data_IF_591845807391
#
_entry.id   IF_591845807391
#
_cell.length_a   1.000
_cell.length_b   1.000
_cell.length_c   1.000
_cell.angle_alpha   90.00
_cell.angle_beta   90.00
_cell.angle_gamma   90.00
#
_symmetry.space_group_name_H-M   'P 1'
#
loop_
_entity.id
_entity.type
_entity.pdbx_description
1 polymer ?
#
# COMPACT_ATOMS: atom_id res chain seq x y z
N UNK A 1 1.35 19.86 -7.87
CA UNK A 1 1.31 18.65 -7.63
C UNK A 1 0.39 18.67 -6.33
N UNK A 2 -1.06 18.70 -6.49
CA UNK A 2 -2.17 19.07 -5.53
C UNK A 2 -2.09 18.16 -4.06
N UNK A 3 -1.16 18.18 -3.63
CA UNK A 3 -1.28 16.94 -2.13
C UNK A 3 -2.62 17.21 -1.30
N UNK A 4 -3.40 16.18 -1.76
CA UNK A 4 -4.54 16.47 -0.77
C UNK A 4 -4.55 16.51 0.48
N UNK A 5 -4.71 18.13 1.36
CA UNK A 5 -4.62 18.00 2.88
C UNK A 5 -6.06 18.22 3.30
N UNK A 6 -7.15 18.15 2.40
CA UNK A 6 -8.50 18.10 2.93
C UNK A 6 -8.65 16.71 3.57
N UNK A 7 -8.83 16.74 5.11
CA UNK A 7 -9.24 15.99 5.87
C UNK A 7 -10.75 15.66 6.01
N UNK A 8 -11.27 14.40 5.73
CA UNK A 8 -12.73 13.98 5.76
C UNK A 8 -13.22 13.80 7.45
N UNK A 9 -14.06 15.25 8.21
CA UNK A 9 -14.60 15.80 9.49
C UNK A 9 -15.24 14.11 9.51
N UNK A 10 -15.77 13.46 9.18
CA UNK A 10 -16.67 11.82 9.06
C UNK A 10 -15.48 10.91 9.82
N UNK A 11 -14.32 10.50 9.10
CA UNK A 11 -12.96 9.64 9.70
C UNK A 11 -12.08 10.07 10.47
N UNK A 12 -11.86 9.39 11.37
CA UNK A 12 -10.28 9.31 12.26
C UNK A 12 -9.30 9.74 11.47
N UNK A 13 -8.75 11.14 12.37
CA UNK A 13 -7.87 12.34 11.66
C UNK A 13 -6.52 11.37 11.42
N UNK A 14 -6.44 10.37 12.38
CA UNK A 14 -4.71 9.98 12.81
C UNK A 14 -4.35 8.34 11.94
N UNK A 15 -6.02 7.77 10.65
CA UNK A 15 -6.24 6.95 9.89
C UNK A 15 -5.78 8.02 8.68
N UNK A 16 -6.22 8.66 8.33
CA UNK A 16 -6.36 9.83 7.26
C UNK A 16 -4.75 10.31 7.27
N UNK A 17 -4.71 10.87 8.09
CA UNK A 17 -2.56 10.90 7.92
C UNK A 17 -2.03 9.99 7.85
N UNK A 18 -1.88 8.85 8.79
CA UNK A 18 -1.14 7.24 8.22
C UNK A 18 -1.75 7.19 6.74
N UNK A 19 -2.94 7.16 5.87
CA UNK A 19 -3.13 6.68 4.89
C UNK A 19 -1.96 7.61 3.79
N UNK A 20 -2.39 8.79 4.24
CA UNK A 20 -1.65 9.97 2.95
C UNK A 20 0.18 9.76 3.05
N UNK A 21 0.05 9.75 4.33
CA UNK A 21 1.82 9.32 4.66
C UNK A 21 2.17 8.64 3.85
N UNK A 22 1.48 7.40 4.19
CA UNK A 22 2.05 5.91 3.80
C UNK A 22 1.98 5.71 2.24
N UNK A 23 1.04 6.58 1.20
CA UNK A 23 0.60 6.66 -0.40
C UNK A 23 2.06 7.24 -0.39
N UNK A 24 2.49 8.59 0.04
CA UNK A 24 3.24 9.66 -0.23
C UNK A 24 5.15 8.77 0.21
N UNK A 25 5.19 7.55 0.75
CA UNK A 25 5.98 7.19 0.93
C UNK A 25 5.98 5.77 -0.07
N UNK A 26 5.29 4.80 -0.27
CA UNK A 26 5.12 4.04 -0.97
C UNK A 26 5.76 4.12 -2.52
N UNK A 27 4.46 5.63 -2.77
CA UNK A 27 5.08 6.10 -4.43
C UNK A 27 6.38 6.89 -4.64
N UNK A 28 7.21 6.75 -3.05
CA UNK A 28 8.23 7.73 -3.35
C UNK A 28 8.16 9.02 -3.36
N UNK A 29 7.00 9.38 -3.06
CA UNK A 29 7.16 11.38 -2.87
C UNK A 29 7.55 11.51 -2.12
N UNK A 30 7.72 11.05 -1.09
CA UNK A 30 8.81 11.22 0.51
C UNK A 30 9.86 10.32 0.34
N UNK A 31 10.92 10.71 -0.70
CA UNK A 31 12.03 10.06 -0.85
C UNK A 31 12.29 9.17 0.25
N UNK A 32 12.96 7.60 0.14
CA UNK A 32 13.62 7.34 1.28
C UNK A 32 14.55 8.19 1.84
N UNK A 33 15.36 8.28 3.35
CA UNK A 33 15.86 8.60 4.16
C UNK A 33 15.75 9.89 4.42
N UNK A 34 14.34 11.04 3.85
CA UNK A 34 13.63 11.90 4.10
C UNK A 34 13.35 12.55 5.61
N UNK A 35 13.86 13.38 6.15
CA UNK A 35 13.33 13.36 7.49
C UNK A 35 11.89 13.83 7.72
N UNK A 36 11.21 13.32 9.09
CA UNK A 36 9.78 14.09 8.87
C UNK A 36 9.34 14.35 10.08
N UNK A 37 8.62 15.58 10.13
CA UNK A 37 8.59 16.42 11.13
C UNK A 37 7.00 16.59 11.88
N UNK A 38 6.91 15.63 12.82
CA UNK A 38 5.18 16.00 13.24
C UNK A 38 4.76 17.27 13.06
N UNK A 39 5.87 18.40 13.96
CA UNK A 39 5.20 19.40 13.70
C UNK A 39 4.73 20.06 12.21
N UNK A 40 5.58 20.04 11.21
CA UNK A 40 5.07 20.16 9.53
C UNK A 40 4.19 19.11 9.30
N UNK A 41 4.02 18.02 9.66
CA UNK A 41 2.74 17.49 9.04
C UNK A 41 1.56 17.58 9.89
N UNK A 42 1.89 18.49 11.25
CA UNK A 42 0.53 18.79 11.61
C UNK A 42 -0.16 20.00 11.24
N UNK A 43 1.07 21.49 10.72
CA UNK A 43 0.61 22.19 9.98
C UNK A 43 0.16 22.46 8.62
N UNK A 44 0.84 21.11 8.03
CA UNK A 44 0.04 21.06 6.58
C UNK A 44 -1.19 20.30 6.93
N UNK A 45 -2.36 19.46 7.45
CA UNK A 45 -3.04 19.01 7.67
C UNK A 45 -3.82 20.14 8.84
N UNK A 46 -3.28 21.42 9.26
CA UNK A 46 -3.80 21.97 10.17
C UNK A 46 -4.59 21.08 11.07
N UNK A 47 -4.14 20.36 11.90
CA UNK A 47 -4.47 19.52 13.16
C UNK A 47 -3.53 19.76 14.54
N UNK A 48 -3.77 19.44 15.53
CA UNK A 48 -2.80 18.88 17.12
C UNK A 48 -1.81 18.13 16.38
N UNK A 49 -0.51 17.63 17.05
CA UNK A 49 0.24 16.90 17.01
C UNK A 49 0.30 15.30 17.40
N UNK A 50 -1.02 15.43 18.26
CA UNK A 50 -1.09 13.69 18.91
C UNK A 50 -1.70 12.61 17.38
N UNK A 51 -2.97 13.29 16.50
CA UNK A 51 -3.16 11.93 15.87
C UNK A 51 -1.69 12.06 14.46
N UNK A 52 -1.16 13.13 14.59
CA UNK A 52 0.29 12.97 13.31
C UNK A 52 0.87 11.66 14.68
N UNK A 53 1.26 12.03 15.71
CA UNK A 53 1.87 10.83 16.38
C UNK A 53 1.44 9.75 16.05
N UNK A 54 0.40 9.25 16.51
CA UNK A 54 -0.22 8.20 16.27
C UNK A 54 -0.37 7.42 14.90
N UNK A 55 -0.49 8.53 13.72
CA UNK A 55 -0.29 8.05 12.60
C UNK A 55 1.51 7.58 12.30
N UNK A 56 2.75 8.25 13.14
CA UNK A 56 4.03 7.81 12.99
C UNK A 56 4.34 7.09 13.46
N UNK A 57 3.65 6.40 14.73
CA UNK A 57 3.95 4.70 15.14
C UNK A 57 3.51 4.50 14.30
N UNK A 58 1.84 3.88 13.75
CA UNK A 58 1.53 3.50 13.10
C UNK A 58 2.23 2.94 11.32
N UNK A 59 3.12 3.74 11.23
CA UNK A 59 4.17 4.17 9.94
C UNK A 59 5.02 3.31 10.35
N UNK A 60 6.14 3.53 11.88
CA UNK A 60 6.92 3.03 12.13
C UNK A 60 6.67 1.43 12.66
N UNK A 61 5.23 1.17 12.93
CA UNK A 61 4.75 -0.87 13.24
C UNK A 61 5.17 -1.02 11.57
N UNK A 62 4.76 -0.64 10.73
CA UNK A 62 4.61 -1.02 9.12
C UNK A 62 6.06 -0.67 8.50
N UNK A 63 7.13 -0.53 9.33
CA UNK A 63 8.43 -0.51 8.88
C UNK A 63 8.94 0.60 7.54
N UNK A 64 7.78 1.53 7.98
CA UNK A 64 8.12 2.67 6.91
C UNK A 64 8.69 4.25 7.31
N UNK A 65 8.75 4.05 8.27
CA UNK A 65 9.42 5.29 9.22
C UNK A 65 10.50 4.51 10.32
N UNK A 66 11.44 5.14 10.54
CA UNK A 66 12.25 5.48 12.21
C UNK A 66 12.03 6.12 12.70
N UNK A 67 11.51 5.86 13.61
CA UNK A 67 11.79 7.18 15.00
C UNK A 67 12.77 7.14 16.06
N UNK A 68 13.38 8.08 15.77
CA UNK A 68 14.65 7.74 16.56
C UNK A 68 14.51 8.86 18.04
N UNK A 69 14.83 8.72 19.17
CA UNK A 69 14.49 9.22 20.40
C UNK A 69 15.37 10.23 19.74
N UNK A 70 14.76 11.72 20.27
CA UNK A 70 15.31 13.08 20.59
C UNK A 70 16.26 13.30 18.95
N UNK A 71 15.89 12.63 18.27
CA UNK A 71 16.95 12.53 16.72
C UNK A 71 15.69 12.45 15.41
N UNK A 72 14.44 12.54 15.83
CA UNK A 72 13.49 13.26 14.97
C UNK A 72 12.87 11.74 14.18
N UNK A 73 12.30 11.63 13.18
CA UNK A 73 11.52 10.19 13.13
C UNK A 73 12.25 10.27 11.19
N UNK A 74 12.58 9.43 10.48
CA UNK A 74 13.35 9.27 8.95
C UNK A 74 12.08 8.33 8.22
N UNK A 75 11.58 8.52 7.15
CA UNK A 75 11.56 7.61 6.01
C UNK A 75 12.70 6.10 5.99
N UNK A 76 12.36 5.03 6.14
CA UNK A 76 13.05 3.96 5.97
C UNK A 76 13.81 4.00 4.67
N UNK A 77 15.18 3.55 4.67
CA UNK A 77 15.52 2.80 4.12
C UNK A 77 15.49 1.78 2.92
N UNK A 78 15.06 1.51 1.53
CA UNK A 78 14.51 0.38 0.80
C UNK A 78 15.59 -1.07 1.38
N UNK A 79 15.46 -1.59 2.12
CA UNK A 79 16.26 -3.11 2.40
C UNK A 79 16.26 -4.34 1.31
N UNK A 80 16.91 -4.67 0.57
CA UNK A 80 16.65 -5.76 -0.95
C UNK A 80 16.18 -6.91 0.22
N UNK A 81 16.52 -7.20 1.36
CA UNK A 81 17.04 -8.52 2.04
C UNK A 81 15.46 -8.28 2.44
N UNK A 82 14.74 -7.18 3.05
CA UNK A 82 13.24 -6.99 3.11
C UNK A 82 12.12 -7.34 2.20
N UNK A 83 12.66 -6.71 1.31
CA UNK A 83 11.92 -6.73 -0.23
C UNK A 83 11.80 -8.50 -0.25
N UNK A 84 12.93 -9.16 -0.76
CA UNK A 84 12.83 -10.63 -0.69
C UNK A 84 12.10 -11.51 0.11
N UNK A 85 12.23 -11.50 1.73
CA UNK A 85 11.56 -12.03 2.38
C UNK A 85 10.30 -11.76 2.18
N UNK A 86 10.03 -10.39 2.05
CA UNK A 86 8.58 -10.25 2.02
C UNK A 86 7.68 -11.00 0.57
N UNK A 87 8.48 -10.56 -0.27
CA UNK A 87 7.71 -11.02 -1.75
C UNK A 87 7.64 -13.01 -1.59
N UNK A 88 8.67 -13.41 -1.27
CA UNK A 88 8.77 -15.13 -0.62
C UNK A 88 7.21 -15.07 0.34
N UNK A 89 7.15 -14.57 1.48
CA UNK A 89 6.05 -14.61 2.03
C UNK A 89 4.82 -14.49 1.70
N UNK A 90 4.61 -13.35 0.84
CA UNK A 90 3.46 -12.89 0.10
C UNK A 90 3.23 -14.01 -1.15
N UNK A 91 4.21 -14.60 -1.71
CA UNK A 91 3.69 -16.01 -2.28
C UNK A 91 3.18 -16.87 -2.21
N UNK A 92 3.65 -16.78 -0.79
CA UNK A 92 3.22 -18.32 -0.47
C UNK A 92 1.85 -18.64 0.69
N UNK A 93 1.78 -17.16 0.65
CA UNK A 93 0.40 -16.68 1.54
C UNK A 93 -0.83 -16.86 -0.34
N UNK A 94 -0.77 -15.46 -0.75
CA UNK A 94 -1.57 -15.52 -1.97
C UNK A 94 -1.37 -16.72 -3.01
N UNK A 95 -0.47 -17.51 -3.02
CA UNK A 95 -0.77 -18.88 -3.85
C UNK A 95 -1.76 -19.76 -2.98
N UNK A 96 -1.73 -19.74 -2.10
CA UNK A 96 -2.33 -20.72 -0.90
C UNK A 96 -3.94 -20.05 -0.63
N UNK A 97 -4.19 -19.06 -0.62
CA UNK A 97 -5.34 -18.50 -1.23
C UNK A 97 -6.02 -17.99 -2.12
N UNK A 98 -5.75 -18.13 -3.07
CA UNK A 98 -5.98 -18.25 -4.82
C UNK A 98 -6.57 -20.02 -4.99
N UNK A 99 -5.59 -20.57 -4.49
CA UNK A 99 -5.78 -22.30 -4.77
C UNK A 99 -7.20 -22.55 -3.59
N UNK A 100 -7.13 -21.77 -2.45
CA UNK A 100 -8.95 -22.20 -1.69
C UNK A 100 -10.22 -21.28 -2.25
N UNK A 101 -9.32 -19.88 -3.00
CA UNK A 101 -10.78 -19.28 -3.66
C UNK A 101 -11.30 -20.22 -4.93
N UNK A 102 -10.49 -20.55 -5.74
CA UNK A 102 -10.51 -21.26 -6.34
C UNK A 102 -11.35 -22.28 -6.08
N UNK A 103 -11.51 -22.96 -5.36
CA UNK A 103 -12.59 -24.09 -4.51
C UNK A 103 -13.95 -23.52 -4.17
N UNK A 104 -13.99 -22.24 -4.24
CA UNK A 104 -14.82 -21.81 -3.71
C UNK A 104 -15.80 -20.32 -3.91
N UNK A 105 -15.10 -20.46 -5.34
CA UNK A 105 -16.13 -18.89 -6.11
C UNK A 105 -16.63 -18.86 -6.46
N UNK A 106 -17.83 -18.38 -6.37
CA UNK A 106 -19.53 -18.21 -7.01
C UNK A 106 -19.17 -17.70 -8.69
N UNK A 107 -20.23 -17.56 -9.36
CA UNK A 107 -19.91 -16.79 -10.69
C UNK A 107 -20.05 -15.52 -10.51
N UNK A 108 -21.23 -14.65 -9.78
CA UNK A 108 -20.85 -13.62 -9.36
C UNK A 108 -19.69 -13.08 -9.40
N UNK A 109 -18.97 -13.60 -7.99
CA UNK A 109 -17.30 -13.47 -8.02
C UNK A 109 -16.47 -13.33 -8.86
N UNK A 110 -16.82 -14.89 -10.02
CA UNK A 110 -15.54 -14.52 -10.79
C UNK A 110 -15.97 -13.40 -11.96
N UNK A 111 -17.35 -12.84 -12.10
CA UNK A 111 -17.47 -11.77 -12.87
C UNK A 111 -16.63 -10.47 -12.07
N UNK A 112 -16.87 -10.55 -10.96
CA UNK A 112 -16.41 -9.30 -10.09
C UNK A 112 -14.67 -9.13 -10.32
N UNK A 113 -14.43 -10.12 -10.46
CA UNK A 113 -12.39 -10.72 -10.53
C UNK A 113 -12.28 -9.83 -12.19
N UNK A 114 -13.44 -10.55 -12.87
CA UNK A 114 -13.19 -10.18 -14.39
C UNK A 114 -13.35 -8.75 -14.71
N UNK A 115 -14.20 -8.07 -14.38
CA UNK A 115 -14.65 -6.83 -14.03
C UNK A 115 -13.16 -5.98 -13.45
N UNK A 116 -12.85 -6.56 -12.39
CA UNK A 116 -11.28 -5.46 -11.77
C UNK A 116 -9.97 -5.89 -12.94
N UNK A 117 -9.72 -7.08 -13.62
CA UNK A 117 -9.06 -6.86 -14.44
C UNK A 117 -8.93 -6.52 -15.36
N UNK A 118 -10.47 -6.32 -15.88
CA UNK A 118 -10.62 -5.26 -17.18
C UNK A 118 -10.17 -3.73 -16.53
N UNK A 119 -11.03 -3.05 -15.43
CA UNK A 119 -10.24 -2.31 -15.18
C UNK A 119 -8.72 -1.86 -14.87
N UNK A 120 -8.15 -2.60 -14.62
CA UNK A 120 -6.74 -2.95 -14.23
C UNK A 120 -6.02 -2.32 -15.95
N UNK A 121 -6.35 -3.71 -16.79
CA UNK A 121 -5.85 -3.48 -18.23
C UNK A 121 -6.33 -1.63 -18.70
N UNK A 122 -7.50 -0.92 -18.54
CA UNK A 122 -7.95 0.18 -18.76
C UNK A 122 -7.10 1.26 -18.13
N UNK A 123 -6.44 0.94 -16.76
CA UNK A 123 -5.65 2.08 -15.82
C UNK A 123 -4.23 1.76 -16.96
N UNK A 124 -3.94 0.54 -17.04
CA UNK A 124 -2.25 0.07 -17.21
C UNK A 124 -2.04 1.36 -19.11
N UNK A 125 -3.40 1.33 -19.81
CA UNK A 125 -3.51 1.68 -21.24
C UNK A 125 -3.23 3.41 -21.18
N UNK A 126 -3.77 3.88 -19.67
CA UNK A 126 -4.03 5.24 -19.58
C UNK A 126 -2.99 5.07 -18.83
N UNK A 127 -1.71 4.89 -18.71
CA UNK A 127 -0.64 5.30 -17.43
C UNK A 127 -1.25 5.52 -16.25
N UNK A 128 -2.33 5.13 -15.84
CA UNK A 128 -2.53 5.94 -14.18
C UNK A 128 -2.09 4.55 -13.64
N UNK A 129 -1.39 5.03 -12.93
CA UNK A 129 -0.42 4.00 -12.04
C UNK A 129 -0.96 3.79 -10.29
N UNK A 130 -1.58 4.97 -10.46
CA UNK A 130 -2.20 4.67 -8.89
C UNK A 130 -3.77 4.26 -8.85
N UNK A 131 -4.06 4.26 -10.37
CA UNK A 131 -5.43 3.73 -10.21
C UNK A 131 -5.13 2.17 -10.07
N UNK A 132 -3.86 1.62 -10.75
CA UNK A 132 -3.67 0.29 -11.08
C UNK A 132 -3.68 -0.19 -10.06
N UNK A 133 -2.63 0.05 -9.19
CA UNK A 133 -2.10 -0.24 -7.56
C UNK A 133 -3.39 -0.40 -7.33
N UNK A 134 -4.57 0.20 -6.60
CA UNK A 134 -5.45 0.54 -6.28
C UNK A 134 -6.24 -0.65 -6.71
N UNK A 135 -6.52 -0.94 -7.78
CA UNK A 135 -7.46 -2.08 -8.76
C UNK A 135 -7.10 -3.53 -8.34
N UNK A 136 -5.26 -3.42 -8.47
CA UNK A 136 -4.44 -4.84 -8.32
C UNK A 136 -4.92 -5.06 -6.29
N UNK A 137 -4.94 -4.06 -5.27
CA UNK A 137 -5.08 -4.26 -4.25
C UNK A 137 -6.51 -5.05 -3.52
N UNK A 138 -7.48 -4.22 -4.69
CA UNK A 138 -8.82 -5.00 -4.34
C UNK A 138 -9.21 -5.92 -5.01
N UNK A 139 -7.97 -6.61 -5.98
CA UNK A 139 -8.11 -7.67 -6.86
C UNK A 139 -7.85 -8.80 -5.57
N UNK A 140 -6.98 -8.36 -5.13
CA UNK A 140 -6.09 -9.89 -3.61
C UNK A 140 -6.95 -9.61 -2.67
N UNK A 141 -7.85 -8.10 -2.30
CA UNK A 141 -8.80 -8.36 -1.58
C UNK A 141 -9.72 -9.47 -1.40
N UNK A 142 -9.98 -9.27 -2.57
CA UNK A 142 -11.41 -9.86 -2.98
C UNK A 142 -11.10 -11.58 -2.90
N UNK A 143 -10.26 -12.18 -3.28
CA UNK A 143 -9.47 -12.97 -3.41
C UNK A 143 -9.59 -14.06 -1.81
N UNK A 144 -8.70 -13.11 -0.81
CA UNK A 144 -9.49 -13.17 0.55
C UNK A 144 -10.29 -13.91 0.79
N UNK A 145 -11.32 -12.46 0.54
CA UNK A 145 -12.83 -12.65 0.87
C UNK A 145 -13.73 -13.78 0.39
N UNK A 146 -13.07 -14.23 -0.90
CA UNK A 146 -13.91 -15.18 -1.55
C UNK A 146 -13.24 -16.55 -0.85
N UNK A 147 -11.77 -16.95 -0.52
CA UNK A 147 -11.31 -18.02 0.23
C UNK A 147 -11.63 -17.67 2.02
N UNK A 148 -12.96 -17.00 2.30
CA UNK A 148 -13.00 -16.84 3.81
C UNK A 148 -11.41 -16.10 4.40
N UNK A 149 -10.62 -16.06 4.13
CA UNK A 149 -9.42 -15.98 5.36
C UNK A 149 -8.80 -14.11 4.92
N UNK A 150 -9.91 -13.41 5.92
CA UNK A 150 -9.28 -11.90 6.26
C UNK A 150 -8.01 -11.44 6.79
N UNK A 151 -7.56 -12.59 7.94
CA UNK A 151 -6.08 -12.56 8.17
C UNK A 151 -5.12 -12.54 7.28
N UNK A 152 -5.37 -13.66 6.14
CA UNK A 152 -4.46 -13.24 5.10
C UNK A 152 -4.06 -12.17 4.56
N UNK A 153 -4.98 -10.81 4.27
CA UNK A 153 -4.93 -9.44 3.58
C UNK A 153 -4.59 -8.94 4.94
N UNK A 154 -4.58 -8.62 6.09
CA UNK A 154 -3.99 -8.07 6.99
C UNK A 154 -2.57 -8.56 6.97
N UNK A 155 -2.26 -9.72 6.98
CA UNK A 155 -0.72 -10.09 6.97
C UNK A 155 0.47 -9.36 5.76
N UNK A 156 -0.32 -9.71 4.31
CA UNK A 156 -0.14 -9.23 3.04
C UNK A 156 0.08 -7.76 3.01
N UNK A 157 -0.92 -7.12 3.80
CA UNK A 157 -0.74 -5.56 3.63
C UNK A 157 0.46 -4.57 4.34
N UNK A 158 0.68 -5.55 5.89
CA UNK A 158 1.34 -5.37 6.37
C UNK A 158 3.56 -5.38 5.38
N UNK A 159 2.86 -6.57 4.77
CA UNK A 159 3.90 -6.67 3.94
C UNK A 159 4.21 -6.31 2.86
N UNK A 160 3.36 -5.71 1.83
CA UNK A 160 3.38 -5.20 0.88
C UNK A 160 4.28 -3.68 1.17
N UNK A 161 4.03 -2.86 2.31
CA UNK A 161 4.51 -1.55 1.84
C UNK A 161 6.34 -1.20 1.68
N UNK A 162 6.81 -2.50 1.92
CA UNK A 162 8.35 -2.70 1.15
C UNK A 162 8.31 -2.93 0.03
N UNK A 163 7.56 -4.04 -0.15
CA UNK A 163 7.80 -4.72 -1.66
C UNK A 163 6.98 -3.52 -2.68
N UNK A 164 6.23 -2.86 -2.66
CA UNK A 164 5.40 -1.77 -3.25
C UNK A 164 6.18 -0.85 -3.27
N UNK A 165 7.25 -0.19 -2.91
CA UNK A 165 7.92 0.78 -3.11
C UNK A 165 8.78 0.44 -3.52
N UNK A 166 9.42 -0.58 -4.29
CA UNK A 166 9.93 -0.95 -5.08
C UNK A 166 9.38 -1.37 -6.54
N UNK A 167 8.31 -2.17 -6.62
CA UNK A 167 7.23 -2.21 -7.63
C UNK A 167 6.87 -0.74 -8.15
N UNK A 168 6.66 0.71 -7.60
CA UNK A 168 6.64 1.85 -7.98
C UNK A 168 7.34 2.25 -8.72
N UNK A 169 9.04 2.05 -7.70
CA UNK A 169 10.15 2.44 -8.62
C UNK A 169 10.27 1.86 -9.69
N UNK A 170 10.14 0.70 -9.95
CA UNK A 170 10.64 -0.10 -10.98
C UNK A 170 9.57 -0.23 -12.37
N UNK A 171 8.29 0.32 -12.19
CA UNK A 171 7.45 0.23 -12.90
C UNK A 171 7.31 1.01 -14.49
N UNK A 172 8.11 2.08 -14.28
CA UNK A 172 9.02 2.32 -15.37
C UNK A 172 10.35 1.91 -16.21
N UNK A 173 10.97 0.64 -15.40
CA UNK A 173 12.06 0.56 -16.11
C UNK A 173 12.16 -0.62 -16.02
N UNK A 174 11.53 -1.76 -15.34
CA UNK A 174 11.73 -3.47 -15.34
C UNK A 174 10.99 -4.44 -15.86
N UNK A 175 9.44 -3.79 -15.82
CA UNK A 175 8.66 -4.84 -16.14
C UNK A 175 7.38 -3.76 -16.94
N UNK A 176 7.45 -4.16 -18.08
CA UNK A 176 5.71 -3.36 -18.81
C UNK A 176 4.84 -3.96 -17.92
N UNK A 177 3.83 -2.82 -18.12
CA UNK A 177 2.56 -3.51 -17.52
C UNK A 177 1.88 -4.71 -18.06
N UNK A 178 1.51 -5.08 -19.06
CA UNK A 178 1.49 -6.29 -19.75
C UNK A 178 1.72 -7.85 -19.35
N UNK A 179 2.97 -7.27 -18.28
CA UNK A 179 3.37 -8.57 -18.25
C UNK A 179 3.26 -8.96 -16.46
N UNK A 180 2.25 -7.93 -16.21
CA UNK A 180 1.60 -8.09 -14.74
C UNK A 180 0.22 -8.94 -14.64
N UNK A 181 -0.34 -8.70 -15.73
CA UNK A 181 -1.52 -9.44 -16.18
C UNK A 181 -2.02 -10.72 -16.69
N UNK A 182 -0.42 -11.09 -16.85
CA UNK A 182 -0.46 -12.72 -17.23
C UNK A 182 -0.41 -13.74 -15.91
#
# INVERSE_FOLDING_TARGET
MTVETQLNPKQPVNQQIYRILRRDIVHCLIAPGTPLSEKEVSVRFNVSRQPVREAFIKLAENGLIQIRPQRGSYVNKISMAQVRNGSFIRQAIECAVARRAASMITESQCYQLEQNLHQQRIAIERKQLDDFFELDDNFHQLLTQIADCQLAWDTIENLKATVDRVRYMSFDHVSPPEMLLR
#
